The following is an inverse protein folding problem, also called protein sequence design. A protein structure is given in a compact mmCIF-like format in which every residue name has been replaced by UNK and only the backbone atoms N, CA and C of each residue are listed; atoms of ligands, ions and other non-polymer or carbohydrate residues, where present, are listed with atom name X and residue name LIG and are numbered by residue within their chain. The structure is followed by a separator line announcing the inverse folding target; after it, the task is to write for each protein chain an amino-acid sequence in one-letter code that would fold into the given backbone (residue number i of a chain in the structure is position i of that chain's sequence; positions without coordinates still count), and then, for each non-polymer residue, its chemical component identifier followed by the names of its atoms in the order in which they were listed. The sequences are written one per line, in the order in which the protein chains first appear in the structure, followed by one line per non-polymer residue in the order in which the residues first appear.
data_IF_796084736579
#
_entry.id   IF_796084736579
#
_cell.length_a   1.000
_cell.length_b   1.000
_cell.length_c   1.000
_cell.angle_alpha   90.00
_cell.angle_beta   90.00
_cell.angle_gamma   90.00
#
_symmetry.space_group_name_H-M   'P 1'
#
loop_
_entity.id
_entity.type
_entity.pdbx_description
1 polymer ?
#
# COMPACT_ATOMS: atom_id res chain seq x y z
N UNK A 1 24.12 6.35 -9.92
CA UNK A 1 22.52 6.42 -10.00
C UNK A 1 22.48 5.88 -8.40
N UNK A 2 21.70 7.27 -7.77
CA UNK A 2 20.83 6.54 -6.87
C UNK A 2 20.17 5.15 -6.84
N UNK A 3 20.68 4.42 -5.29
CA UNK A 3 20.05 3.32 -5.02
C UNK A 3 18.68 3.08 -4.96
N UNK A 4 17.93 2.24 -5.17
CA UNK A 4 16.37 2.35 -5.24
C UNK A 4 15.78 1.34 -4.09
N UNK A 5 14.79 1.95 -3.33
CA UNK A 5 14.57 1.12 -2.90
C UNK A 5 12.58 0.85 -2.60
N UNK A 6 11.70 -0.17 -2.72
CA UNK A 6 10.18 -0.06 -2.40
C UNK A 6 9.81 -0.47 -1.24
N UNK A 7 9.33 0.35 -0.69
CA UNK A 7 8.53 -0.11 0.88
C UNK A 7 6.91 0.02 0.60
N UNK A 8 6.98 -1.94 0.53
CA UNK A 8 5.30 -2.04 0.11
C UNK A 8 4.71 -2.69 1.41
N UNK A 9 3.80 -1.96 1.84
CA UNK A 9 2.14 -2.76 2.60
C UNK A 9 1.26 -3.24 2.26
N UNK A 10 0.83 -4.35 2.78
CA UNK A 10 -0.32 -5.51 2.54
C UNK A 10 -1.51 -4.55 2.89
N UNK A 11 -2.74 -5.28 2.17
CA UNK A 11 -3.93 -4.89 2.66
C UNK A 11 -4.75 -5.04 4.26
N UNK A 12 -5.48 -4.86 4.66
CA UNK A 12 -6.13 -5.07 5.93
C UNK A 12 -6.17 -6.72 6.05
N UNK A 13 -6.11 -7.02 7.34
CA UNK A 13 -6.19 -8.57 7.63
C UNK A 13 -5.19 -9.26 6.96
N UNK A 14 -4.41 -8.85 6.46
CA UNK A 14 -3.60 -9.68 5.90
C UNK A 14 -2.05 -10.18 5.80
N UNK A 15 -1.40 -10.23 5.56
CA UNK A 15 0.34 -10.45 5.29
C UNK A 15 1.46 -10.59 4.25
N UNK A 16 2.61 -10.02 4.27
CA UNK A 16 3.49 -10.30 3.72
C UNK A 16 4.47 -11.05 3.42
N UNK A 17 5.12 -11.47 4.68
CA UNK A 17 5.58 -13.07 5.16
C UNK A 17 4.74 -13.61 6.08
N UNK A 18 5.21 -15.12 6.15
CA UNK A 18 4.95 -16.39 6.77
C UNK A 18 5.41 -16.15 8.48
N UNK A 19 4.57 -16.46 9.31
CA UNK A 19 5.40 -16.91 10.52
C UNK A 19 6.85 -17.04 11.16
N UNK A 20 7.49 -17.65 10.15
CA UNK A 20 9.02 -17.72 9.83
C UNK A 20 9.77 -16.81 8.81
N UNK A 21 9.30 -15.39 8.88
CA UNK A 21 9.29 -14.54 7.86
C UNK A 21 9.89 -14.37 6.63
N UNK A 22 9.55 -15.77 5.56
CA UNK A 22 9.63 -15.96 4.16
C UNK A 22 8.57 -14.98 3.45
N UNK A 23 8.47 -14.51 2.56
CA UNK A 23 7.52 -13.71 1.43
C UNK A 23 6.54 -15.24 1.02
N UNK A 24 5.70 -14.58 1.49
CA UNK A 24 4.31 -15.57 0.87
C UNK A 24 4.28 -15.41 -0.50
N UNK A 25 4.73 -16.26 -0.86
CA UNK A 25 5.23 -16.80 -2.72
C UNK A 25 3.49 -17.27 -3.17
N UNK A 26 2.79 -17.56 -2.78
CA UNK A 26 1.54 -18.13 -3.03
C UNK A 26 0.64 -16.57 -3.66
N UNK A 27 1.31 -15.74 -2.87
CA UNK A 27 0.17 -14.12 -3.74
C UNK A 27 1.73 -13.76 -4.95
N UNK A 28 0.68 -13.98 -6.66
CA UNK A 28 1.53 -13.55 -7.41
C UNK A 28 1.91 -12.51 -7.19
N UNK A 29 1.44 -10.97 -6.83
CA UNK A 29 1.81 -9.58 -6.87
C UNK A 29 2.79 -10.09 -6.14
N UNK A 30 3.22 -10.66 -5.11
CA UNK A 30 4.36 -10.20 -3.54
C UNK A 30 5.60 -10.61 -4.65
N UNK A 31 5.50 -12.52 -5.06
CA UNK A 31 6.52 -13.36 -6.27
C UNK A 31 6.71 -12.22 -6.96
N UNK A 32 6.02 -11.70 -7.98
CA UNK A 32 6.31 -10.88 -9.25
C UNK A 32 7.19 -9.62 -9.11
N UNK A 33 6.24 -8.90 -7.66
CA UNK A 33 7.22 -7.92 -7.38
C UNK A 33 8.67 -8.31 -6.97
N UNK A 34 8.71 -9.15 -5.96
CA UNK A 34 10.36 -9.91 -5.71
C UNK A 34 11.15 -9.74 -6.65
N UNK A 35 10.46 -10.76 -7.80
CA UNK A 35 11.42 -11.11 -8.93
C UNK A 35 11.63 -9.65 -9.75
N UNK A 36 11.51 -8.74 -9.96
CA UNK A 36 11.11 -7.74 -10.46
C UNK A 36 12.52 -6.61 -10.01
N UNK A 37 12.11 -6.55 -8.34
CA UNK A 37 13.61 -5.89 -7.59
C UNK A 37 14.48 -6.20 -7.80
N UNK A 38 14.35 -8.03 -7.68
CA UNK A 38 15.99 -8.40 -7.67
C UNK A 38 16.52 -8.44 -9.07
N UNK A 39 15.67 -8.44 -10.05
CA UNK A 39 16.30 -8.55 -11.47
C UNK A 39 17.14 -6.85 -11.61
N UNK A 40 15.90 -6.11 -11.40
CA UNK A 40 16.35 -4.35 -11.02
C UNK A 40 17.40 -3.82 -10.17
N UNK A 41 18.07 -4.67 -9.71
CA UNK A 41 18.99 -4.05 -7.95
C UNK A 41 18.00 -3.11 -6.92
N UNK A 42 17.06 -3.55 -7.43
CA UNK A 42 15.86 -2.42 -5.73
C UNK A 42 15.81 -3.18 -5.10
N UNK A 43 16.03 -3.02 -3.54
CA UNK A 43 15.74 -3.03 -2.56
C UNK A 43 14.08 -3.53 -2.42
N UNK A 44 13.35 -4.58 -2.30
CA UNK A 44 12.16 -5.05 -1.77
C UNK A 44 12.11 -5.13 -0.91
N UNK A 45 11.48 -4.36 -0.05
CA UNK A 45 11.22 -4.27 2.06
C UNK A 45 9.58 -4.10 2.69
N UNK A 46 9.11 -5.54 2.79
CA UNK A 46 7.55 -5.93 2.75
C UNK A 46 7.22 -6.21 4.35
N UNK A 47 7.08 -5.34 5.56
CA UNK A 47 6.99 -5.94 6.73
C UNK A 47 5.78 -6.57 6.62
N UNK A 48 4.72 -7.55 7.35
CA UNK A 48 3.89 -7.55 8.10
C UNK A 48 3.97 -6.66 8.89
N UNK A 49 2.55 -5.81 8.91
CA UNK A 49 2.35 -4.38 9.76
C UNK A 49 0.62 -5.15 10.07
N UNK A 50 0.30 -4.50 11.89
CA UNK A 50 -0.62 -4.55 12.22
C UNK A 50 -1.70 -3.00 12.03
N UNK A 51 -2.62 -2.86 11.83
CA UNK A 51 -3.33 -2.16 11.01
C UNK A 51 -4.33 -1.64 12.28
N UNK A 52 -4.27 -2.67 13.49
CA UNK A 52 -4.88 -2.37 14.68
C UNK A 52 -4.41 -0.84 15.37
N UNK A 53 -3.10 -0.65 14.95
CA UNK A 53 -2.41 0.42 15.73
C UNK A 53 -1.52 1.22 14.13
N UNK A 54 -2.47 2.00 14.00
CA UNK A 54 -1.95 2.88 12.70
C UNK A 54 -0.40 3.55 12.35
N UNK A 55 -0.73 4.44 13.94
CA UNK A 55 0.13 5.13 14.19
C UNK A 55 1.48 4.38 14.47
N UNK A 56 2.26 3.38 15.06
CA UNK A 56 2.88 2.17 15.22
C UNK A 56 3.44 1.95 13.99
N UNK A 57 2.44 1.61 12.82
CA UNK A 57 2.75 1.86 11.70
C UNK A 57 3.69 2.71 10.44
N UNK A 58 3.02 4.16 10.65
CA UNK A 58 3.72 4.95 10.35
C UNK A 58 5.11 5.51 11.33
N UNK A 59 4.92 4.95 12.68
CA UNK A 59 6.25 5.41 13.00
C UNK A 59 7.66 4.58 12.63
N UNK A 60 7.34 3.51 12.59
CA UNK A 60 7.86 2.77 11.68
C UNK A 60 8.33 2.49 10.85
N UNK A 61 7.36 2.79 9.91
CA UNK A 61 7.63 2.77 8.32
C UNK A 61 8.76 4.23 8.03
N UNK A 62 8.45 5.72 8.54
CA UNK A 62 9.26 6.58 8.73
C UNK A 62 10.72 5.98 9.31
N UNK A 63 10.40 5.42 10.57
CA UNK A 63 12.09 5.02 10.93
C UNK A 63 12.72 4.78 9.89
N UNK A 64 12.32 3.18 9.02
CA UNK A 64 13.05 2.43 8.06
C UNK A 64 13.21 3.19 7.11
N UNK A 65 12.45 4.71 6.47
CA UNK A 65 12.79 5.61 5.61
C UNK A 65 13.73 6.07 5.59
N UNK A 66 14.26 6.69 6.89
CA UNK A 66 14.98 7.26 7.07
C UNK A 66 16.53 6.51 7.27
N UNK A 67 15.97 5.13 6.98
CA UNK A 67 17.26 4.08 7.35
C UNK A 67 17.69 3.88 5.78
N UNK A 68 16.97 3.81 4.97
CA UNK A 68 17.21 4.07 3.80
C UNK A 68 17.74 5.19 2.74
N UNK A 69 17.20 6.45 3.74
CA UNK A 69 18.08 8.02 3.37
C UNK A 69 19.25 7.83 3.57
N UNK A 70 19.90 7.64 4.71
CA UNK A 70 20.86 7.60 5.62
C UNK A 70 22.09 6.65 4.66
N UNK A 71 21.65 5.63 3.51
CA UNK A 71 22.45 4.54 2.54
C UNK A 71 22.26 5.51 1.68
N UNK A 72 21.96 6.62 0.98
CA UNK A 72 21.21 7.24 -0.09
C UNK A 72 20.55 6.46 -1.08
N UNK A 73 19.59 6.05 -0.60
CA UNK A 73 18.63 5.00 -1.34
C UNK A 73 16.85 6.21 -1.80
N UNK A 74 16.79 5.80 -3.00
CA UNK A 74 15.49 6.75 -3.22
C UNK A 74 14.16 6.03 -3.08
N UNK A 75 13.50 6.57 -2.34
CA UNK A 75 12.19 5.53 -1.73
C UNK A 75 11.38 6.15 -2.36
N UNK A 76 10.29 4.49 -2.57
CA UNK A 76 9.00 4.61 -2.81
C UNK A 76 7.92 3.81 -2.40
N UNK A 77 6.99 4.40 -1.55
CA UNK A 77 5.76 3.67 -0.96
C UNK A 77 4.65 3.29 -2.01
N UNK A 78 4.69 1.79 -1.80
CA UNK A 78 3.92 0.86 -2.87
C UNK A 78 2.53 0.26 -1.68
N UNK A 79 1.49 0.13 -1.38
CA UNK A 79 0.77 -0.55 -1.16
C UNK A 79 -0.49 -1.08 -1.79
N UNK A 80 -1.75 -2.15 -1.59
CA UNK A 80 -2.52 -2.53 -2.30
C UNK A 80 -4.00 -2.41 -0.72
N UNK A 81 -4.89 -1.97 -0.93
CA UNK A 81 -5.80 -1.87 -0.26
C UNK A 81 -5.73 -0.60 0.92
N UNK A 82 -6.10 -0.81 1.82
CA UNK A 82 -5.39 -0.38 2.89
C UNK A 82 -3.87 0.09 2.99
N UNK A 83 -3.45 -1.24 2.65
CA UNK A 83 -1.44 -0.48 2.46
C UNK A 83 -1.29 0.39 1.41
N UNK A 84 -2.58 0.37 0.64
CA UNK A 84 -2.93 2.06 -0.38
C UNK A 84 -2.94 2.97 0.44
N UNK A 85 -3.64 3.51 1.02
CA UNK A 85 -4.12 4.69 1.57
C UNK A 85 -2.57 4.51 2.80
N UNK A 86 -1.82 3.76 3.35
CA UNK A 86 -1.04 3.99 4.21
C UNK A 86 0.52 4.66 3.44
N UNK A 87 0.83 4.30 2.00
CA UNK A 87 1.49 4.15 1.14
C UNK A 87 1.14 5.89 1.11
N UNK A 88 -0.55 6.39 0.56
CA UNK A 88 -0.14 7.24 0.06
C UNK A 88 -0.08 8.65 1.80
N UNK A 89 -0.52 8.06 2.51
CA UNK A 89 0.05 8.83 3.82
C UNK A 89 1.48 9.11 4.04
N UNK A 90 2.06 8.02 3.98
CA UNK A 90 3.52 7.97 4.48
C UNK A 90 4.44 8.89 3.42
N UNK A 91 3.52 9.20 1.74
CA UNK A 91 4.63 9.96 0.81
C UNK A 91 3.93 11.80 1.52
N UNK A 92 3.01 11.61 1.87
CA UNK A 92 2.87 13.16 2.15
C UNK A 92 3.66 13.28 3.24
N UNK A 93 3.97 12.51 3.95
CA UNK A 93 5.07 12.76 5.24
C UNK A 93 6.36 13.08 5.00
N UNK A 94 6.97 12.28 3.73
CA UNK A 94 8.23 12.26 3.21
C UNK A 94 8.70 13.00 2.03
N UNK A 95 7.54 13.18 1.24
CA UNK A 95 7.80 13.89 -0.06
C UNK A 95 8.19 12.82 -1.01
N UNK A 96 7.90 11.82 -0.81
CA UNK A 96 8.04 10.24 -1.72
C UNK A 96 7.43 10.17 -2.47
N UNK A 97 7.30 9.20 -3.49
CA UNK A 97 6.46 8.85 -4.61
C UNK A 97 5.86 7.56 -3.87
N UNK A 98 4.16 7.86 -3.91
CA UNK A 98 3.23 6.88 -3.80
C UNK A 98 2.93 5.86 -4.69
N UNK A 99 2.82 4.49 -5.19
CA UNK A 99 2.04 3.08 -5.96
C UNK A 99 0.90 2.91 -4.83
N UNK A 100 -0.39 3.06 -5.56
CA UNK A 100 -1.57 2.71 -4.67
C UNK A 100 -2.57 1.60 -5.46
N UNK A 101 -2.53 0.76 -5.11
CA UNK A 101 -3.56 -0.33 -5.92
C UNK A 101 -4.41 -1.04 -5.40
N UNK A 102 -5.51 -0.81 -6.11
CA UNK A 102 -7.12 -0.65 -5.22
C UNK A 102 -6.94 -0.21 -3.88
N UNK A 103 -6.61 1.44 -3.97
CA UNK A 103 -6.82 1.85 -2.10
C UNK A 103 -8.15 1.90 -2.01
N UNK A 104 -7.83 1.89 -0.95
CA UNK A 104 -8.87 2.01 0.42
C UNK A 104 -8.57 3.36 0.57
N UNK A 105 -9.59 4.18 0.30
CA UNK A 105 -9.83 5.49 0.10
C UNK A 105 -10.36 6.57 1.44
N UNK A 106 -11.05 5.99 1.70
CA UNK A 106 -12.17 6.02 3.36
C UNK A 106 -12.08 4.78 4.44
N UNK A 107 -10.80 4.27 4.98
CA UNK A 107 -10.65 3.59 5.61
C UNK A 107 -11.74 3.53 7.02
N UNK A 108 -12.01 4.69 7.71
CA UNK A 108 -12.66 4.93 8.98
C UNK A 108 -14.38 4.58 8.14
N UNK A 109 -14.92 4.64 7.19
CA UNK A 109 -16.34 4.06 6.61
C UNK A 109 -16.08 2.94 6.00
N UNK A 110 -15.17 2.38 6.01
CA UNK A 110 -14.64 0.81 4.96
C UNK A 110 -14.43 -0.07 6.12
N UNK A 111 -14.15 0.22 6.92
CA UNK A 111 -14.09 -1.39 8.03
C UNK A 111 -14.71 -1.42 8.66
N UNK A 112 -15.75 -0.60 9.27
CA UNK A 112 -16.74 -1.17 10.08
C UNK A 112 -17.35 -2.61 10.12
N UNK A 113 -17.48 -2.87 8.74
CA UNK A 113 -18.38 -4.09 8.42
C UNK A 113 -17.41 -5.45 8.56
N UNK A 114 -16.27 -5.02 8.93
CA UNK A 114 -15.08 -6.17 8.80
C UNK A 114 -15.23 -6.56 11.18
N UNK A 115 -16.08 -5.48 11.51
CA UNK A 115 -15.84 -5.78 13.02
C UNK A 115 -16.70 -7.23 13.24
N UNK A 116 -15.66 -7.59 14.83
CA UNK A 116 -15.24 -8.93 14.85
C UNK A 116 -14.40 -9.71 14.49
N UNK A 117 -13.96 -9.36 12.96
CA UNK A 117 -13.01 -10.28 12.49
C UNK A 117 -11.57 -10.87 14.14
N UNK A 118 -11.94 -12.04 13.98
CA UNK A 118 -10.65 -12.31 15.06
C UNK A 118 -9.79 -13.13 14.60
N UNK A 119 -9.53 -13.52 13.39
CA UNK A 119 -7.71 -14.39 13.19
C UNK A 119 -7.50 -13.72 11.83
N UNK A 120 -6.20 -13.59 11.50
CA UNK A 120 -5.70 -13.08 10.44
C UNK A 120 -5.55 -13.78 9.09
N UNK A 121 -6.11 -13.64 8.06
CA UNK A 121 -6.86 -14.07 7.30
C UNK A 121 -5.49 -14.91 6.44
N UNK A 122 -4.64 -14.72 6.41
CA UNK A 122 -3.23 -15.48 6.20
C UNK A 122 -2.53 -16.49 6.60
N UNK A 123 -2.17 -15.92 8.27
CA UNK A 123 -1.05 -16.52 9.04
C UNK A 123 -2.40 -17.42 9.88
N UNK A 124 -3.61 -16.99 10.31
CA UNK A 124 -4.93 -17.39 11.15
C UNK A 124 -3.78 -17.07 12.73
N UNK A 125 -3.69 -15.85 12.67
CA UNK A 125 -2.77 -15.72 14.16
C UNK A 125 -4.13 -14.66 14.79
N UNK A 126 -4.57 -14.84 15.71
CA UNK A 126 -5.74 -14.22 16.31
C UNK A 126 -5.43 -12.47 15.94
N UNK A 127 -6.56 -11.85 15.58
CA UNK A 127 -6.59 -10.49 15.30
C UNK A 127 -7.77 -10.12 15.38
N UNK A 128 -7.91 -9.19 16.55
CA UNK A 128 -9.65 -8.92 16.54
C UNK A 128 -9.63 -7.48 16.46
N UNK A 129 -10.58 -7.05 15.61
CA UNK A 129 -11.06 -5.52 14.87
C UNK A 129 -12.23 -5.17 15.47
N UNK A 130 -12.02 -4.32 16.26
CA UNK A 130 -12.86 -3.43 17.13
C UNK A 130 -13.16 -2.08 16.62
N UNK A 131 -14.09 -1.18 16.77
CA UNK A 131 -14.69 -0.03 16.65
C UNK A 131 -13.84 1.53 16.62
N UNK A 132 -12.88 1.23 17.58
CA UNK A 132 -11.53 1.85 17.80
C UNK A 132 -10.79 1.78 16.65
N UNK A 133 -10.26 0.38 15.96
CA UNK A 133 -9.43 0.54 15.28
C UNK A 133 -9.90 0.87 13.98
N UNK A 134 -11.18 0.73 13.52
CA UNK A 134 -11.87 2.12 12.49
C UNK A 134 -11.53 3.43 12.43
N UNK A 135 -12.25 3.80 13.96
CA UNK A 135 -12.39 5.23 14.43
C UNK A 135 -10.94 5.90 13.95
N UNK A 136 -9.79 5.45 14.58
CA UNK A 136 -8.51 5.81 14.40
C UNK A 136 -7.90 6.27 13.06
N UNK A 137 -8.91 5.80 12.02
CA UNK A 137 -8.35 6.50 11.02
C UNK A 137 -9.16 7.74 10.23
N UNK A 138 -9.68 8.38 11.01
CA UNK A 138 -10.58 9.87 11.30
C UNK A 138 -9.64 11.00 10.63
N UNK A 139 -8.85 11.18 11.88
CA UNK A 139 -7.70 12.04 11.87
C UNK A 139 -6.55 11.90 10.62
N UNK A 140 -6.17 10.65 10.29
CA UNK A 140 -5.24 10.16 8.96
C UNK A 140 -5.70 10.83 8.27
N UNK A 141 -7.21 10.35 7.62
CA UNK A 141 -7.79 11.05 6.68
C UNK A 141 -7.91 12.33 6.49
N UNK A 142 -8.43 13.62 7.58
CA UNK A 142 -8.52 14.14 7.61
C UNK A 142 -7.25 15.13 7.78
N UNK A 143 -6.45 14.80 7.93
CA UNK A 143 -4.65 15.68 7.23
C UNK A 143 -4.69 15.30 6.03
N UNK A 144 -4.64 14.67 5.72
CA UNK A 144 -4.23 14.22 4.29
C UNK A 144 -5.03 14.66 3.46
N UNK A 145 -6.35 14.80 3.90
CA UNK A 145 -7.44 16.04 2.95
C UNK A 145 -7.12 17.26 2.97
N UNK A 146 -6.60 17.33 4.28
CA UNK A 146 -6.57 18.77 4.23
C UNK A 146 -5.04 19.67 3.91
N UNK A 147 -4.15 18.48 3.74
CA UNK A 147 -2.69 18.98 3.28
C UNK A 147 -2.91 19.49 2.06
N UNK A 148 -1.84 20.65 2.03
CA UNK A 148 -1.40 21.41 0.94
C UNK A 148 -0.46 20.69 0.21
N UNK A 149 0.58 19.74 0.87
CA UNK A 149 1.47 19.08 -0.11
C UNK A 149 1.44 18.58 -1.13
N UNK A 150 2.46 18.61 -2.08
CA UNK A 150 1.89 18.11 -3.83
C UNK A 150 2.81 16.28 -2.96
N UNK A 151 1.56 15.56 -3.56
CA UNK A 151 2.11 14.17 -3.36
C UNK A 151 2.32 13.56 -4.64
N UNK A 152 3.35 12.93 -4.83
CA UNK A 152 3.25 12.32 -6.23
C UNK A 152 2.77 10.96 -6.49
N UNK A 153 1.70 10.38 -6.78
CA UNK A 153 0.71 9.16 -6.62
C UNK A 153 0.32 8.95 -8.06
N UNK A 154 0.67 8.03 -7.89
CA UNK A 154 -0.06 6.65 -9.17
C UNK A 154 -0.58 5.84 -8.33
N UNK A 155 -1.78 5.45 -9.05
CA UNK A 155 -3.43 4.45 -8.94
C UNK A 155 -3.29 3.67 -10.29
N UNK A 156 -3.12 2.00 -9.49
CA UNK A 156 -3.68 1.18 -10.48
C UNK A 156 -5.00 0.91 -9.69
N UNK A 157 -5.80 0.14 -10.74
CA UNK A 157 -6.88 0.03 -10.73
C UNK A 157 -7.06 -0.94 -11.71
N UNK A 158 -7.90 -1.92 -10.88
CA UNK A 158 -8.61 -3.22 -11.62
C UNK A 158 -10.06 -3.09 -11.37
N UNK A 159 -10.67 -2.88 -12.60
CA UNK A 159 -12.04 -1.87 -13.15
C UNK A 159 -12.62 -3.03 -12.11
N UNK A 160 -12.66 -4.04 -11.86
CA UNK A 160 -13.73 -5.55 -11.35
C UNK A 160 -13.63 -5.64 -9.89
N UNK A 161 -13.12 -4.73 -9.29
CA UNK A 161 -13.05 -4.59 -7.46
C UNK A 161 -14.09 -4.78 -7.01
N UNK A 162 -14.23 -6.08 -6.64
CA UNK A 162 -15.35 -6.61 -5.95
C UNK A 162 -15.48 -5.84 -4.30
N UNK A 163 -14.65 -5.54 -3.30
CA UNK A 163 -14.87 -4.76 -2.79
C UNK A 163 -14.25 -2.96 -2.12
N UNK A 164 -13.93 -2.57 -3.67
CA UNK A 164 -13.24 -1.02 -3.31
C UNK A 164 -14.23 -0.92 -4.65
N UNK A 165 -15.32 0.21 -4.59
CA UNK A 165 -15.68 1.08 -5.78
C UNK A 165 -14.79 1.27 -6.77
N UNK A 166 -14.12 1.16 -7.44
CA UNK A 166 -12.93 1.49 -9.05
C UNK A 166 -13.36 2.93 -9.40
N UNK A 167 -15.06 3.04 -9.68
CA UNK A 167 -15.51 3.82 -10.56
C UNK A 167 -15.61 5.10 -9.24
N UNK A 168 -15.89 5.20 -7.78
CA UNK A 168 -15.64 6.35 -7.06
C UNK A 168 -13.94 6.28 -7.07
N UNK A 169 -13.46 5.76 -7.05
CA UNK A 169 -12.10 5.93 -7.10
C UNK A 169 -11.20 6.72 -7.88
N UNK A 170 -11.52 6.23 -8.87
CA UNK A 170 -10.98 6.88 -10.23
C UNK A 170 -11.52 8.29 -10.42
N UNK A 171 -13.08 8.63 -9.91
CA UNK A 171 -13.82 9.69 -10.00
C UNK A 171 -12.75 10.56 -9.25
N UNK A 172 -12.37 10.31 -7.40
CA UNK A 172 -11.86 11.04 -6.49
C UNK A 172 -10.19 11.40 -6.89
N UNK A 173 -9.61 10.54 -7.61
CA UNK A 173 -8.21 10.88 -7.94
C UNK A 173 -7.79 11.28 -9.36
N UNK A 174 -8.63 11.67 -10.34
CA UNK A 174 -8.81 11.65 -12.07
C UNK A 174 -7.49 13.02 -11.52
N UNK A 175 -7.97 13.90 -10.93
CA UNK A 175 -7.36 15.17 -10.89
C UNK A 175 -6.41 15.18 -10.36
N UNK A 176 -6.06 14.40 -9.37
CA UNK A 176 -4.72 14.31 -8.16
C UNK A 176 -3.50 13.03 -8.52
N UNK A 177 -3.77 12.38 -9.22
CA UNK A 177 -3.14 11.33 -9.50
C UNK A 177 -2.77 11.25 -10.84
N UNK A 178 -1.52 10.12 -11.51
CA UNK A 178 -1.28 9.23 -12.64
C UNK A 178 -2.39 8.60 -12.28
N UNK A 179 -3.49 8.18 -12.86
CA UNK A 179 -4.39 6.75 -12.75
C UNK A 179 -4.30 6.07 -14.19
N UNK A 180 -3.99 4.51 -13.75
CA UNK A 180 -3.78 3.27 -14.49
C UNK A 180 -4.54 2.38 -14.35
N UNK A 181 -5.96 2.15 -15.54
CA UNK A 181 -6.75 1.15 -15.06
C UNK A 181 -7.16 0.30 -15.57
N UNK A 182 -7.06 -1.03 -15.53
CA UNK A 182 -7.35 -2.38 -15.68
C UNK A 182 -8.85 -2.85 -15.89
N UNK A 183 -8.84 -3.33 -17.34
CA UNK A 183 -10.17 -3.91 -17.53
C UNK A 183 -10.82 -5.19 -17.27
N UNK A 184 -11.61 -5.86 -16.04
CA UNK A 184 -11.33 -6.52 -15.41
C UNK A 184 -10.60 -6.53 -13.95
N UNK A 185 -10.26 -8.26 -13.34
CA UNK A 185 -9.08 -8.20 -12.61
C UNK A 185 -9.87 -7.90 -11.23
N UNK A 186 -9.84 -7.99 -10.08
CA UNK A 186 -10.21 -8.23 -8.68
C UNK A 186 -9.60 -7.48 -7.33
N UNK A 187 -9.95 -7.68 -6.19
CA UNK A 187 -9.40 -6.51 -5.27
C UNK A 187 -8.06 -7.22 -5.14
N UNK A 188 -7.66 -8.81 -5.45
CA UNK A 188 -5.83 -9.10 -5.35
C UNK A 188 -5.18 -7.95 -6.06
N UNK A 189 -5.59 -7.68 -7.28
CA UNK A 189 -4.96 -7.00 -8.55
C UNK A 189 -4.33 -7.91 -9.26
N UNK A 190 -5.18 -8.52 -10.53
CA UNK A 190 -4.18 -9.88 -11.29
C UNK A 190 -3.31 -8.83 -12.21
N UNK A 191 -3.62 -7.65 -12.79
CA UNK A 191 -2.68 -6.58 -13.61
C UNK A 191 -1.10 -6.64 -13.31
N UNK A 192 -0.51 -6.91 -11.90
CA UNK A 192 0.70 -6.72 -11.70
C UNK A 192 1.63 -7.17 -12.76
N UNK A 193 1.51 -7.73 -13.49
CA UNK A 193 3.11 -8.16 -14.87
C UNK A 193 2.67 -6.85 -15.66
N UNK A 194 1.53 -6.93 -15.72
CA UNK A 194 0.79 -5.43 -16.63
C UNK A 194 1.43 -4.04 -16.27
N UNK A 195 1.24 -4.00 -14.77
CA UNK A 195 1.49 -2.88 -13.99
C UNK A 195 2.87 -2.49 -13.96
N UNK A 196 4.24 -3.70 -14.18
CA UNK A 196 5.62 -3.29 -14.09
C UNK A 196 6.54 -2.52 -15.44
N UNK A 197 5.78 -1.90 -16.38
CA UNK A 197 6.32 -0.99 -16.96
C UNK A 197 5.93 0.32 -16.48
N UNK A 198 4.87 0.23 -15.68
CA UNK A 198 4.45 1.88 -15.13
C UNK A 198 5.46 1.81 -13.96
N UNK A 199 5.16 0.76 -13.31
CA UNK A 199 5.87 0.76 -12.09
C UNK A 199 7.51 1.06 -11.82
N UNK A 200 8.27 0.44 -13.09
CA UNK A 200 9.35 1.21 -13.80
C UNK A 200 10.19 1.97 -13.53
N UNK A 201 8.88 2.85 -14.96
CA UNK A 201 9.15 4.23 -15.01
C UNK A 201 9.53 5.22 -13.86
N UNK A 202 8.36 4.74 -12.88
CA UNK A 202 8.07 5.54 -12.01
C UNK A 202 9.34 5.72 -11.07
N UNK A 203 10.03 4.01 -10.79
CA UNK A 203 11.44 4.08 -9.68
C UNK A 203 12.49 5.19 -10.42
N UNK A 204 12.51 4.70 -11.70
CA UNK A 204 13.59 5.65 -12.54
C UNK A 204 13.29 6.84 -13.28
N UNK A 205 12.29 7.45 -12.84
CA UNK A 205 12.13 9.20 -13.13
C UNK A 205 13.04 10.56 -11.93
#
# INVERSE_FOLDING_TARGET
MMKKAIIYLHGFNSASLDLQGNLLTCKEKLQVMQDFCAQKEIVFYTPNVDYRDFEAIVEDMLFEWNQYLDKSYDVLFMGSSLGGFASEYLAMKTGCKAIMINPAIKPSELLPKYIGISENFETAQPYQWQQANCEQFISYEQELESSTQRIDRTLLLDMADELIDSEKTLALYKEKANVVTYAGGSHSFEHIKQALAVIEKLIFS
#
